data_IF_581367006257
#
_entry.id   IF_581367006257
#
_cell.length_a   1.000
_cell.length_b   1.000
_cell.length_c   1.000
_cell.angle_alpha   90.00
_cell.angle_beta   90.00
_cell.angle_gamma   90.00
#
_symmetry.space_group_name_H-M   'P 1'
#
loop_
_entity.id
_entity.type
_entity.pdbx_description
1 polymer ?
#
# COMPACT_ATOMS: atom_id res chain seq x y z
N UNK A 1 9.24 0.88 9.38
CA UNK A 1 9.06 -0.80 9.30
C UNK A 1 10.50 -1.28 10.56
N UNK A 2 10.14 -1.87 11.33
CA UNK A 2 10.74 -2.95 11.73
C UNK A 2 11.14 -4.40 10.80
N UNK A 3 12.30 -4.81 10.69
CA UNK A 3 12.51 -6.21 9.96
C UNK A 3 12.07 -7.15 11.19
N UNK A 4 11.86 -8.33 11.03
CA UNK A 4 11.77 -9.36 11.90
C UNK A 4 13.59 -10.20 11.26
N UNK A 5 13.90 -9.80 10.43
CA UNK A 5 14.89 -10.85 9.88
C UNK A 5 16.40 -9.00 10.05
N UNK A 6 17.45 -9.42 10.88
CA UNK A 6 18.53 -8.67 10.68
C UNK A 6 19.96 -8.90 10.26
N UNK A 7 19.34 -9.98 9.58
CA UNK A 7 20.73 -10.63 9.08
C UNK A 7 21.42 -10.16 8.06
N UNK A 8 20.41 -9.65 7.13
CA UNK A 8 20.99 -8.70 5.94
C UNK A 8 21.78 -7.39 5.75
N UNK A 9 22.37 -6.95 5.00
CA UNK A 9 23.27 -5.94 5.01
C UNK A 9 22.68 -5.27 4.39
N UNK A 10 23.34 -3.74 4.55
CA UNK A 10 23.16 -2.94 3.54
C UNK A 10 23.12 -2.97 1.90
N UNK A 11 22.30 -3.03 0.95
CA UNK A 11 22.65 -3.19 -1.01
C UNK A 11 22.08 -4.39 -0.97
N UNK A 12 22.13 -5.58 -0.07
CA UNK A 12 21.72 -6.82 -0.76
C UNK A 12 19.94 -6.91 -0.90
N UNK A 13 19.36 -7.28 -1.95
CA UNK A 13 18.33 -7.93 -2.10
C UNK A 13 17.48 -8.18 -1.37
N UNK A 14 15.97 -7.68 -1.09
CA UNK A 14 15.99 -8.55 0.14
C UNK A 14 13.75 -8.54 -0.78
N UNK A 15 13.21 -8.99 -0.27
CA UNK A 15 11.80 -8.95 -0.14
C UNK A 15 10.91 -8.86 0.94
N UNK A 16 10.37 -7.73 1.00
CA UNK A 16 9.29 -7.55 2.10
C UNK A 16 7.85 -7.64 1.44
N UNK A 17 7.55 -8.47 2.86
CA UNK A 17 6.31 -9.21 2.49
C UNK A 17 5.12 -7.92 3.90
N UNK A 18 3.80 -7.13 2.93
CA UNK A 18 3.48 -6.38 4.01
C UNK A 18 1.57 -7.20 3.61
N UNK A 19 1.55 -7.15 5.31
CA UNK A 19 -0.10 -7.94 5.51
C UNK A 19 -0.90 -6.43 4.73
N UNK A 20 -1.67 -6.95 3.96
CA UNK A 20 -2.84 -5.35 3.70
C UNK A 20 -3.58 -4.54 4.74
N UNK A 21 -3.45 -5.22 6.03
CA UNK A 21 -4.39 -4.70 6.88
C UNK A 21 -3.44 -3.72 8.13
N UNK A 22 -2.09 -3.76 7.65
CA UNK A 22 -1.15 -2.65 8.25
C UNK A 22 -1.13 -1.27 7.51
N UNK A 23 -1.05 -1.40 5.92
CA UNK A 23 -1.22 -0.23 5.58
C UNK A 23 -2.36 0.50 5.14
N UNK A 24 -1.67 1.92 5.63
CA UNK A 24 -2.72 3.24 5.13
C UNK A 24 -2.63 3.57 4.27
N UNK A 25 -3.20 4.26 3.16
CA UNK A 25 -3.50 4.90 2.11
C UNK A 25 -4.03 6.27 2.72
N UNK A 26 -3.46 7.43 2.35
CA UNK A 26 -3.20 8.82 1.91
C UNK A 26 -3.57 9.18 0.77
N UNK A 27 -4.19 10.40 0.44
CA UNK A 27 -4.51 10.93 -0.22
C UNK A 27 -3.61 11.75 -0.91
N UNK A 28 -2.62 12.10 -1.94
CA UNK A 28 -1.63 13.43 -2.18
C UNK A 28 -0.07 12.74 -2.17
N UNK A 29 0.27 13.48 -2.33
CA UNK A 29 1.51 13.33 -2.61
C UNK A 29 2.52 13.23 -1.25
N UNK A 30 2.12 12.70 0.00
CA UNK A 30 3.03 12.73 1.43
C UNK A 30 4.09 11.71 1.61
N UNK A 31 5.36 12.64 1.29
CA UNK A 31 7.05 12.04 1.20
C UNK A 31 7.23 11.76 2.69
N UNK A 32 7.12 10.76 2.80
CA UNK A 32 7.49 10.31 4.53
C UNK A 32 8.13 8.68 5.07
N UNK A 33 8.91 8.93 6.03
CA UNK A 33 10.01 7.70 6.07
C UNK A 33 8.71 6.03 5.85
N UNK A 34 9.39 4.99 5.15
CA UNK A 34 7.75 4.20 5.24
C UNK A 34 6.62 4.48 4.14
N UNK A 35 7.05 5.20 3.48
CA UNK A 35 5.96 5.51 2.42
C UNK A 35 6.33 5.17 1.06
N UNK A 36 5.33 4.44 0.16
CA UNK A 36 5.53 3.86 -0.75
C UNK A 36 4.20 4.86 -2.19
N UNK A 37 5.05 5.15 -3.62
CA UNK A 37 3.75 6.00 -4.07
C UNK A 37 3.68 5.16 -4.88
N UNK A 38 2.15 5.30 -5.68
CA UNK A 38 1.11 4.51 -6.63
C UNK A 38 0.39 5.66 -7.07
N UNK A 39 -0.14 5.23 -7.88
CA UNK A 39 -1.65 5.89 -8.65
C UNK A 39 -2.38 4.64 -8.79
N UNK A 40 -3.67 5.09 -8.68
CA UNK A 40 -5.16 4.29 -8.73
C UNK A 40 -4.85 4.08 -10.38
N UNK A 41 -5.17 2.58 -10.66
CA UNK A 41 -5.22 1.95 -11.87
C UNK A 41 -6.42 2.12 -11.88
N UNK A 42 -7.48 1.43 -10.96
CA UNK A 42 -8.90 1.20 -11.47
C UNK A 42 -9.49 0.50 -9.45
N UNK A 43 -10.35 0.81 -9.57
CA UNK A 43 -11.29 0.77 -8.53
C UNK A 43 -12.56 -0.03 -8.93
N UNK A 44 -13.62 -0.96 -7.66
CA UNK A 44 -14.63 -1.82 -8.06
C UNK A 44 -15.49 -1.40 -6.95
N UNK A 45 -17.07 -1.57 -6.88
CA UNK A 45 -17.53 -1.04 -6.08
C UNK A 45 -18.42 -2.47 -5.33
N UNK A 46 -17.65 -3.22 -4.47
CA UNK A 46 -17.81 -4.84 -4.01
C UNK A 46 -19.37 -4.13 -2.77
N UNK A 47 -20.21 -3.65 -3.00
CA UNK A 47 -21.45 -3.70 -2.43
C UNK A 47 -21.18 -2.65 -1.05
N UNK A 48 -20.70 -3.04 0.12
CA UNK A 48 -20.18 -2.02 1.65
C UNK A 48 -19.11 -1.75 0.91
N UNK A 49 -17.75 -1.88 0.22
CA UNK A 49 -16.60 -1.57 -0.02
C UNK A 49 -16.30 -1.10 -1.23
N UNK A 50 -15.38 -0.56 -1.37
CA UNK A 50 -14.59 0.07 -2.44
C UNK A 50 -12.97 -0.90 -2.13
N UNK A 51 -13.02 -1.92 -3.47
CA UNK A 51 -11.46 -2.03 -3.50
C UNK A 51 -10.97 -1.07 -4.69
N UNK A 52 -9.54 -0.75 -4.21
CA UNK A 52 -8.92 -0.03 -5.15
C UNK A 52 -7.65 -0.96 -5.35
N UNK A 53 -7.58 -0.62 -7.47
CA UNK A 53 -6.17 -1.22 -7.33
C UNK A 53 -4.85 -0.21 -7.80
N UNK A 54 -3.98 -0.28 -7.11
CA UNK A 54 -2.79 0.27 -7.12
C UNK A 54 -1.86 -0.14 -7.55
N UNK A 55 -1.23 0.98 -8.23
CA UNK A 55 0.26 0.88 -9.47
C UNK A 55 1.27 1.61 -8.48
N UNK A 56 1.81 0.97 -7.84
CA UNK A 56 3.42 1.29 -7.31
C UNK A 56 3.73 1.86 -8.54
N UNK A 57 5.53 2.58 -7.81
CA UNK A 57 6.56 3.42 -8.84
C UNK A 57 7.35 2.27 -9.16
N UNK A 58 7.51 1.18 -8.39
CA UNK A 58 8.43 0.06 -8.17
C UNK A 58 7.13 -1.05 -9.25
N UNK A 59 6.23 -1.02 -9.73
CA UNK A 59 5.26 -1.80 -10.57
C UNK A 59 4.67 -2.35 -10.07
N UNK A 60 4.53 -3.07 -8.62
CA UNK A 60 3.45 -3.71 -8.38
C UNK A 60 2.51 -3.19 -7.94
N UNK A 61 1.75 -4.36 -7.48
CA UNK A 61 0.16 -3.78 -7.44
C UNK A 61 -0.44 -4.36 -6.03
N UNK A 62 -0.58 -3.21 -5.05
CA UNK A 62 -1.52 -3.49 -4.18
C UNK A 62 -2.71 -2.86 -4.44
N UNK A 63 -3.73 -3.81 -3.47
CA UNK A 63 -4.67 -4.07 -3.49
C UNK A 63 -5.39 -3.32 -2.17
N UNK A 64 -6.09 -2.55 -2.16
CA UNK A 64 -6.86 -2.12 -0.51
C UNK A 64 -8.09 -2.15 -0.86
N UNK A 65 -8.96 -2.47 0.42
CA UNK A 65 -10.73 -2.42 0.39
C UNK A 65 -10.69 -1.50 1.26
N UNK A 66 -11.70 -0.82 1.12
CA UNK A 66 -12.29 0.26 1.89
C UNK A 66 -13.99 0.51 2.36
N UNK A 67 -14.54 0.99 3.56
CA UNK A 67 -16.06 0.99 3.37
C UNK A 67 -16.67 1.75 2.63
N UNK A 68 -17.69 1.55 1.36
CA UNK A 68 -18.02 2.27 0.76
C UNK A 68 -18.38 3.72 1.53
N UNK A 69 -18.98 3.68 2.63
CA UNK A 69 -19.69 4.77 3.43
C UNK A 69 -18.81 5.93 3.96
N UNK A 70 -17.29 5.67 3.75
CA UNK A 70 -16.59 6.54 4.64
C UNK A 70 -16.37 7.89 3.77
N UNK A 71 -16.60 8.68 5.23
CA UNK A 71 -16.97 9.91 4.84
C UNK A 71 -15.30 11.07 4.11
N UNK A 72 -14.58 10.46 4.42
CA UNK A 72 -13.13 11.29 4.05
C UNK A 72 -11.91 10.09 3.69
N UNK A 73 -11.39 10.73 3.28
CA UNK A 73 -9.48 9.96 2.43
C UNK A 73 -8.72 10.66 3.61
#
# INVERSE_FOLDING_TARGET
VQSVDEGHKEGEKVVVAIRPEVLAVEKGEKRGKNSIFGHVEGFRFEGTNIRYEIRLENGDVVVVVRPALMVEW
#
